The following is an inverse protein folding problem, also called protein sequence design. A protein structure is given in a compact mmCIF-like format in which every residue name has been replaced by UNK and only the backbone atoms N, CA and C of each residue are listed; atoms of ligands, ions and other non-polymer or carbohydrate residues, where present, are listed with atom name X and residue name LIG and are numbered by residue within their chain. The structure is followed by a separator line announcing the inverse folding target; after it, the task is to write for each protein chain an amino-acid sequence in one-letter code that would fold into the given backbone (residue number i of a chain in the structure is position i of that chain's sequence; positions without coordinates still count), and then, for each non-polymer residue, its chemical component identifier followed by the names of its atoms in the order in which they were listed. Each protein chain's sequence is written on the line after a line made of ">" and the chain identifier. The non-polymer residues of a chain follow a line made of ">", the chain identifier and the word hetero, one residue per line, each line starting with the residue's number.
data_IF_538891676008
#
_entry.id   IF_538891676008
#
_cell.length_a   1.000
_cell.length_b   1.000
_cell.length_c   1.000
_cell.angle_alpha   90.00
_cell.angle_beta   90.00
_cell.angle_gamma   90.00
#
_symmetry.space_group_name_H-M   'P 1'
#
loop_
_entity.id
_entity.type
_entity.pdbx_description
1 polymer ?
#
# COMPACT_ATOMS: atom_id res chain seq x y z
N UNK A 1 28.93 -8.07 10.45
CA UNK A 1 27.82 -8.58 10.95
C UNK A 1 26.44 -9.40 10.83
N UNK A 2 25.63 -9.58 11.28
CA UNK A 2 24.93 -10.80 10.33
C UNK A 2 23.43 -10.19 10.22
N UNK A 3 22.99 -10.03 9.29
CA UNK A 3 21.08 -9.37 9.37
C UNK A 3 20.44 -10.50 8.53
N UNK A 4 19.27 -10.55 9.13
CA UNK A 4 18.27 -11.24 8.90
C UNK A 4 16.93 -10.69 8.82
N UNK A 5 16.63 -10.84 7.36
CA UNK A 5 15.43 -9.73 7.17
C UNK A 5 14.16 -11.15 6.80
N UNK A 6 13.20 -10.86 7.44
CA UNK A 6 11.68 -11.67 7.21
C UNK A 6 10.37 -11.17 6.23
N UNK A 7 10.85 -11.53 5.25
CA UNK A 7 10.09 -10.46 3.83
C UNK A 7 10.89 -9.98 2.76
N UNK A 8 10.57 -10.28 1.86
CA UNK A 8 11.30 -10.13 0.53
C UNK A 8 10.18 -9.01 -0.18
N UNK A 9 9.35 -8.29 0.19
CA UNK A 9 8.87 -7.30 -0.66
C UNK A 9 9.28 -5.53 -0.71
N UNK A 10 8.56 -5.15 -0.63
CA UNK A 10 9.05 -3.35 -0.94
C UNK A 10 9.82 -3.13 0.30
N UNK A 11 9.84 -3.36 1.77
CA UNK A 11 10.40 -3.05 2.55
C UNK A 11 11.86 -3.78 2.81
N UNK A 12 11.70 -5.14 2.85
CA UNK A 12 12.78 -6.26 2.90
C UNK A 12 13.49 -6.23 1.59
N UNK A 13 12.81 -5.89 0.39
CA UNK A 13 14.53 -6.04 -0.79
C UNK A 13 14.84 -4.98 -0.53
N UNK A 14 14.32 -3.34 -0.22
CA UNK A 14 15.09 -2.12 -0.19
C UNK A 14 15.39 -1.95 1.35
N UNK A 15 15.77 -2.67 2.26
CA UNK A 15 16.38 -2.90 3.30
C UNK A 15 17.58 -3.52 3.05
N UNK A 16 17.61 -4.79 2.59
CA UNK A 16 18.63 -5.78 1.48
C UNK A 16 19.49 -4.95 1.04
N UNK A 17 19.30 -3.89 -0.22
CA UNK A 17 20.39 -3.30 -0.85
C UNK A 17 20.84 -2.30 0.03
N UNK A 18 19.88 -1.37 0.83
CA UNK A 18 20.50 -0.40 1.79
C UNK A 18 21.72 -1.20 1.95
N UNK A 19 21.29 -1.87 3.36
CA UNK A 19 22.38 -2.88 3.91
C UNK A 19 23.84 -3.15 3.51
N UNK A 20 23.83 -3.85 2.81
CA UNK A 20 24.79 -4.14 1.37
C UNK A 20 25.73 -3.12 1.01
N UNK A 21 24.71 -1.64 0.71
CA UNK A 21 24.96 -0.35 0.53
C UNK A 21 26.13 0.00 1.49
N UNK A 22 25.71 -0.07 2.87
CA UNK A 22 26.40 0.09 3.82
C UNK A 22 27.43 -0.66 4.46
N UNK A 23 27.31 -2.00 4.61
CA UNK A 23 28.01 -2.55 5.21
C UNK A 23 28.76 -3.64 3.85
N UNK A 24 29.47 -3.64 3.24
CA UNK A 24 29.54 -4.65 1.96
C UNK A 24 30.51 -5.61 2.50
N UNK A 25 31.04 -5.85 3.71
CA UNK A 25 31.14 -7.61 4.50
C UNK A 25 30.09 -8.36 4.79
N UNK A 26 29.19 -7.79 5.48
CA UNK A 26 27.82 -8.02 6.05
C UNK A 26 27.24 -9.52 5.32
N UNK A 27 27.06 -10.09 6.58
CA UNK A 27 25.90 -11.58 6.32
C UNK A 27 24.61 -10.99 5.79
N UNK A 28 24.13 -10.73 4.78
CA UNK A 28 22.57 -10.87 4.73
C UNK A 28 21.89 -11.75 4.24
N UNK A 29 20.88 -12.31 4.94
CA UNK A 29 20.01 -13.34 4.71
C UNK A 29 18.25 -12.82 4.58
N UNK A 30 17.97 -13.09 3.48
CA UNK A 30 16.39 -12.82 3.15
C UNK A 30 15.50 -14.03 3.31
N UNK A 31 14.36 -13.89 3.82
CA UNK A 31 13.58 -14.92 4.02
C UNK A 31 12.26 -14.72 3.94
N UNK A 32 11.80 -15.59 3.01
CA UNK A 32 10.10 -14.91 2.55
C UNK A 32 9.42 -16.39 2.36
N UNK A 33 8.49 -16.31 3.03
CA UNK A 33 7.71 -17.53 2.54
C UNK A 33 7.01 -17.78 0.52
N UNK A 34 7.11 -16.78 0.11
CA UNK A 34 6.55 -17.06 -1.62
C UNK A 34 7.59 -17.85 -2.16
N UNK A 35 7.85 -18.31 -2.82
CA UNK A 35 8.61 -18.87 -4.36
C UNK A 35 8.86 -17.79 -5.53
N UNK A 36 8.32 -16.55 -5.02
CA UNK A 36 8.63 -14.92 -6.01
C UNK A 36 9.71 -14.42 -5.63
N UNK A 37 10.75 -14.03 -6.24
CA UNK A 37 11.46 -12.90 -6.41
C UNK A 37 10.96 -11.67 -5.93
N UNK A 38 11.33 -10.48 -5.52
CA UNK A 38 10.82 -9.20 -5.26
C UNK A 38 9.62 -8.50 -5.95
N UNK A 39 8.48 -8.55 -6.08
CA UNK A 39 7.68 -8.08 -6.90
C UNK A 39 6.45 -7.28 -6.62
N UNK A 40 6.00 -6.39 -7.52
CA UNK A 40 5.04 -5.11 -7.18
C UNK A 40 4.21 -5.56 -6.91
N UNK A 41 3.46 -5.96 -5.97
CA UNK A 41 1.67 -5.99 -5.62
C UNK A 41 0.66 -5.20 -6.17
N UNK A 42 1.31 -4.04 -6.47
CA UNK A 42 0.51 -2.57 -6.81
C UNK A 42 0.05 -3.23 -8.52
N UNK A 43 1.17 -3.91 -9.11
CA UNK A 43 0.97 -4.09 -10.53
C UNK A 43 0.31 -5.87 -10.67
N UNK A 44 -0.37 -6.27 -9.98
CA UNK A 44 -1.21 -7.65 -10.18
C UNK A 44 -2.36 -7.64 -10.87
N UNK A 45 -2.60 -6.28 -10.81
CA UNK A 45 -4.26 -6.53 -11.82
C UNK A 45 -3.93 -6.47 -12.88
N UNK A 46 -2.70 -5.56 -13.67
CA UNK A 46 -2.17 -5.21 -15.01
C UNK A 46 -1.59 -7.03 -15.13
N UNK A 47 -1.03 -7.67 -14.36
CA UNK A 47 -0.78 -9.03 -14.61
C UNK A 47 -2.14 -9.71 -15.42
N UNK A 48 -3.30 -9.76 -14.15
CA UNK A 48 -4.35 -10.07 -14.48
C UNK A 48 -5.24 -9.96 -15.61
N UNK A 49 -4.64 -8.57 -15.78
CA UNK A 49 -5.65 -7.98 -17.15
C UNK A 49 -4.35 -8.25 -18.61
N UNK A 50 -3.57 -8.69 -18.37
CA UNK A 50 -2.57 -9.08 -19.55
C UNK A 50 -1.67 -8.03 -20.11
N UNK A 51 -2.12 -6.76 -19.43
CA UNK A 51 -0.96 -5.81 -20.29
C UNK A 51 0.49 -5.80 -19.68
N UNK A 52 0.68 -6.72 -18.79
CA UNK A 52 1.85 -6.69 -18.14
C UNK A 52 2.32 -8.62 -18.01
N UNK A 53 3.10 -8.88 -18.11
CA UNK A 53 3.90 -10.39 -18.11
C UNK A 53 4.83 -10.68 -16.79
N UNK A 54 4.34 -11.53 -16.10
CA UNK A 54 5.28 -11.96 -14.42
C UNK A 54 6.70 -11.28 -14.75
N UNK A 55 7.34 -11.61 -15.97
CA UNK A 55 8.42 -10.74 -15.81
C UNK A 55 8.89 -9.24 -15.20
N UNK A 56 7.83 -8.31 -16.00
CA UNK A 56 7.51 -6.88 -15.50
C UNK A 56 7.11 -6.50 -14.00
N UNK A 57 6.87 -7.64 -13.11
CA UNK A 57 5.87 -7.69 -11.44
C UNK A 57 7.35 -7.44 -11.18
N UNK A 58 8.60 -8.01 -11.73
CA UNK A 58 9.88 -7.70 -10.68
C UNK A 58 10.72 -6.73 -10.71
N UNK A 59 10.17 -5.95 -9.48
CA UNK A 59 11.13 -4.24 -9.62
C UNK A 59 12.43 -4.94 -8.85
N UNK A 60 12.47 -6.01 -8.36
CA UNK A 60 14.70 -6.00 -8.83
C UNK A 60 14.64 -7.54 -9.84
N UNK A 61 15.79 -7.19 -10.46
CA UNK A 61 16.46 -7.93 -11.43
C UNK A 61 16.46 -9.57 -10.78
N UNK A 62 16.30 -10.42 -11.67
CA UNK A 62 16.39 -12.13 -11.24
C UNK A 62 17.54 -12.17 -11.11
N UNK A 63 19.06 -11.63 -11.09
CA UNK A 63 20.38 -11.31 -10.48
C UNK A 63 20.14 -10.54 -8.96
N UNK A 64 19.49 -9.64 -8.63
CA UNK A 64 19.47 -9.05 -7.42
C UNK A 64 20.32 -9.55 -6.32
N UNK A 65 19.68 -10.67 -6.11
CA UNK A 65 20.46 -10.86 -4.85
C UNK A 65 21.43 -11.59 -4.89
N UNK A 66 22.10 -12.24 -5.79
CA UNK A 66 23.64 -12.43 -6.33
C UNK A 66 24.61 -11.37 -6.87
N UNK A 67 24.32 -10.63 -7.10
CA UNK A 67 24.74 -9.31 -7.52
C UNK A 67 25.12 -8.17 -6.09
N UNK A 68 24.59 -8.56 -5.18
CA UNK A 68 24.34 -7.84 -4.10
C UNK A 68 24.44 -9.01 -3.23
N UNK A 69 25.40 -10.00 -3.66
CA UNK A 69 25.76 -11.16 -2.01
C UNK A 69 24.99 -11.30 -1.14
N UNK A 70 23.69 -11.14 -1.71
CA UNK A 70 22.67 -11.52 -0.37
C UNK A 70 22.26 -12.98 -0.39
N UNK A 71 21.97 -13.53 0.74
CA UNK A 71 21.63 -15.13 0.56
C UNK A 71 19.77 -14.85 0.36
N UNK A 72 19.27 -15.36 -0.10
CA UNK A 72 18.28 -15.35 -0.32
C UNK A 72 17.41 -16.73 0.12
N UNK A 73 16.63 -16.89 0.78
CA UNK A 73 15.58 -18.46 1.26
C UNK A 73 14.12 -18.29 1.08
N UNK A 74 14.13 -18.45 -0.70
CA UNK A 74 12.43 -18.22 -0.65
C UNK A 74 11.97 -19.49 -0.48
N UNK A 75 10.12 -19.90 -0.36
CA UNK A 75 9.65 -20.56 0.04
C UNK A 75 9.84 -21.39 1.25
N UNK A 76 10.50 -19.99 2.60
CA UNK A 76 10.73 -20.33 3.89
C UNK A 76 9.79 -19.43 4.93
N UNK A 77 8.84 -20.49 5.50
CA UNK A 77 8.02 -19.73 6.44
C UNK A 77 9.02 -19.60 7.97
N UNK A 78 9.09 -18.56 8.23
CA UNK A 78 9.55 -18.38 9.91
C UNK A 78 8.13 -18.51 10.80
N UNK A 79 8.40 -19.10 11.79
CA UNK A 79 7.23 -19.47 12.93
C UNK A 79 7.73 -19.00 14.00
N UNK A 80 8.87 -18.90 14.12
CA UNK A 80 9.22 -18.46 15.88
C UNK A 80 10.74 -17.09 15.61
N UNK A 81 10.65 -16.27 16.81
CA UNK A 81 11.47 -15.26 17.07
C UNK A 81 11.97 -15.92 18.28
N UNK A 82 13.72 -16.18 18.56
CA UNK A 82 13.95 -16.74 19.46
C UNK A 82 14.46 -15.29 20.02
N UNK A 83 14.10 -14.44 20.57
CA UNK A 83 15.15 -13.53 21.05
C UNK A 83 16.36 -13.21 21.69
N UNK A 84 16.43 -14.31 22.29
CA UNK A 84 17.37 -14.44 23.77
C UNK A 84 18.50 -15.25 22.98
N UNK A 85 18.46 -15.83 22.22
CA UNK A 85 19.43 -17.02 21.67
C UNK A 85 19.57 -16.30 20.39
N UNK A 86 18.87 -14.84 19.63
CA UNK A 86 19.24 -14.50 18.28
C UNK A 86 19.20 -14.74 17.65
N UNK A 87 18.22 -15.70 17.19
CA UNK A 87 17.58 -16.80 16.20
C UNK A 87 15.85 -16.40 15.59
N UNK A 88 16.22 -16.89 14.35
CA UNK A 88 14.80 -17.29 13.91
C UNK A 88 14.81 -18.58 13.34
N UNK A 89 13.15 -19.12 13.66
CA UNK A 89 13.03 -20.76 13.51
C UNK A 89 12.31 -20.96 12.31
N UNK A 90 12.08 -21.40 11.18
CA UNK A 90 11.67 -21.55 9.94
C UNK A 90 10.49 -23.12 10.75
N UNK A 91 9.51 -23.39 9.64
CA UNK A 91 8.35 -24.13 9.85
C UNK A 91 8.65 -25.87 10.10
N UNK A 92 9.90 -25.35 8.96
CA UNK A 92 11.14 -27.01 8.97
C UNK A 92 12.51 -27.03 9.70
N UNK A 93 12.17 -26.42 11.04
CA UNK A 93 13.37 -26.06 12.20
C UNK A 93 14.71 -26.10 11.51
N UNK A 94 14.30 -25.24 10.48
CA UNK A 94 16.06 -24.52 9.90
C UNK A 94 16.53 -23.05 11.25
N UNK A 95 17.12 -23.24 11.52
CA UNK A 95 17.59 -22.07 12.11
C UNK A 95 18.60 -21.08 11.62
N UNK A 96 18.27 -19.75 11.49
CA UNK A 96 19.23 -18.02 10.87
C UNK A 96 19.60 -17.65 12.09
N UNK A 97 20.22 -17.51 12.64
CA UNK A 97 21.29 -16.66 13.39
C UNK A 97 21.33 -14.87 13.07
N UNK A 98 21.11 -14.17 14.22
CA UNK A 98 21.21 -12.53 13.52
C UNK A 98 21.97 -12.07 15.06
N UNK A 99 22.86 -10.72 14.01
CA UNK A 99 23.24 -9.55 15.55
C UNK A 99 22.04 -8.76 14.99
N UNK A 100 21.26 -8.34 13.89
CA UNK A 100 19.94 -7.96 13.87
C UNK A 100 19.44 -8.50 12.81
N UNK A 101 17.45 -7.62 13.13
CA UNK A 101 16.63 -8.62 12.87
C UNK A 101 16.10 -7.25 12.16
N UNK A 102 15.44 -7.93 10.99
CA UNK A 102 14.39 -6.91 10.44
C UNK A 102 12.71 -7.99 10.46
N UNK A 103 11.54 -7.29 11.25
CA UNK A 103 10.63 -7.74 10.12
C UNK A 103 9.65 -7.27 9.58
N UNK A 104 9.56 -7.51 8.26
CA UNK A 104 9.23 -6.77 6.91
C UNK A 104 8.12 -7.70 6.59
N UNK A 105 7.18 -8.50 7.20
CA UNK A 105 5.92 -9.75 7.25
C UNK A 105 4.90 -9.10 6.21
N UNK A 106 4.94 -7.57 6.34
CA UNK A 106 3.47 -7.15 5.73
C UNK A 106 2.26 -7.25 6.64
N UNK A 107 1.26 -7.69 5.63
CA UNK A 107 0.30 -7.77 5.45
C UNK A 107 -0.31 -8.95 4.98
N UNK A 108 -1.59 -9.56 5.32
CA UNK A 108 -2.22 -10.51 4.87
C UNK A 108 -3.83 -10.25 4.23
N UNK A 109 -4.38 -10.28 3.63
CA UNK A 109 -5.99 -10.63 3.04
C UNK A 109 -6.68 -10.82 4.23
N UNK A 110 -7.67 -10.13 4.98
CA UNK A 110 -8.35 -10.26 5.95
C UNK A 110 -10.16 -10.56 5.37
N UNK A 111 -10.32 -11.66 5.44
CA UNK A 111 -11.33 -12.13 4.84
C UNK A 111 -12.43 -12.50 6.28
N UNK A 112 -13.47 -11.96 6.55
CA UNK A 112 -14.98 -12.00 7.48
C UNK A 112 -15.02 -13.48 7.10
N UNK A 113 -15.71 -14.41 8.37
CA UNK A 113 -16.39 -15.67 8.32
C UNK A 113 -17.50 -15.66 7.06
N UNK A 114 -17.29 -16.10 5.97
CA UNK A 114 -17.99 -16.20 5.39
C UNK A 114 -18.61 -17.51 4.64
N UNK A 115 -19.68 -18.07 4.77
CA UNK A 115 -20.04 -19.29 4.20
C UNK A 115 -19.61 -19.79 2.98
N UNK A 116 -19.11 -21.05 2.97
CA UNK A 116 -18.25 -21.42 1.42
C UNK A 116 -17.14 -20.44 1.02
N UNK A 117 -16.68 -19.79 1.83
CA UNK A 117 -15.15 -18.71 1.40
C UNK A 117 -14.05 -19.98 1.14
N UNK A 118 -14.20 -21.41 1.20
CA UNK A 118 -13.21 -22.08 0.64
C UNK A 118 -13.39 -22.62 -0.43
N UNK A 119 -14.44 -23.09 -1.19
CA UNK A 119 -14.97 -23.17 -2.08
C UNK A 119 -13.91 -22.62 -3.22
N UNK A 120 -13.63 -23.64 -4.41
CA UNK A 120 -12.97 -23.53 -5.61
C UNK A 120 -13.21 -22.33 -6.11
N UNK A 121 -12.54 -21.62 -6.65
CA UNK A 121 -12.83 -20.16 -7.61
C UNK A 121 -13.16 -18.72 -6.59
N UNK A 122 -12.61 -19.34 -5.24
CA UNK A 122 -12.63 -17.78 -4.01
C UNK A 122 -11.32 -17.69 -4.03
N UNK A 123 -10.94 -16.65 -3.86
CA UNK A 123 -10.01 -16.02 -3.93
C UNK A 123 -9.71 -14.71 -3.39
N UNK A 124 -8.39 -14.37 -2.22
CA UNK A 124 -7.86 -13.12 -2.47
C UNK A 124 -6.59 -12.35 -3.73
N UNK A 125 -7.01 -11.11 -3.68
CA UNK A 125 -6.33 -10.52 -5.07
C UNK A 125 -4.96 -9.92 -4.52
N UNK A 126 -4.26 -10.25 -3.85
CA UNK A 126 -2.98 -10.02 -3.14
C UNK A 126 -1.62 -10.57 -3.52
N UNK A 127 -1.51 -11.64 -3.96
CA UNK A 127 -0.40 -12.86 -4.45
C UNK A 127 0.02 -12.67 -6.07
N UNK A 128 1.28 -13.38 -6.52
CA UNK A 128 1.54 -13.22 -8.07
C UNK A 128 0.69 -14.95 -8.18
N UNK A 129 0.86 -15.87 -6.88
CA UNK A 129 -0.38 -17.37 -6.84
C UNK A 129 -1.62 -17.02 -7.25
N UNK A 130 -2.46 -16.37 -6.23
CA UNK A 130 -3.72 -16.12 -6.31
C UNK A 130 -3.49 -15.44 -7.83
N UNK A 131 -3.09 -14.05 -8.45
CA UNK A 131 -3.23 -13.77 -9.74
C UNK A 131 -2.72 -14.99 -10.79
N UNK A 132 -2.28 -15.87 -10.84
CA UNK A 132 -1.89 -16.69 -11.92
C UNK A 132 -3.36 -18.00 -11.61
N UNK A 133 -4.06 -17.97 -10.31
CA UNK A 133 -4.83 -19.20 -10.39
C UNK A 133 -6.49 -18.43 -11.24
N UNK A 134 -6.32 -16.82 -10.57
CA UNK A 134 -7.37 -15.99 -11.25
C UNK A 134 -7.35 -16.54 -12.76
N UNK A 135 -6.35 -16.10 -13.54
CA UNK A 135 -5.96 -16.19 -14.99
C UNK A 135 -6.43 -17.63 -15.59
N UNK A 136 -6.21 -18.74 -14.93
CA UNK A 136 -6.50 -19.97 -15.39
C UNK A 136 -7.59 -20.26 -14.87
N UNK A 137 -8.37 -19.63 -14.42
CA UNK A 137 -10.16 -19.98 -14.32
C UNK A 137 -10.64 -18.79 -15.17
N UNK A 138 -10.23 -17.70 -15.52
CA UNK A 138 -11.25 -16.38 -16.35
C UNK A 138 -11.65 -17.07 -17.87
N UNK A 139 -10.69 -18.48 -18.17
CA UNK A 139 -11.33 -18.75 -19.21
C UNK A 139 -12.09 -19.96 -19.48
N UNK A 140 -12.71 -19.83 -18.23
CA UNK A 140 -13.76 -20.94 -17.53
C UNK A 140 -15.22 -20.09 -17.09
N UNK A 141 -15.13 -19.13 -17.34
CA UNK A 141 -16.28 -18.31 -16.69
C UNK A 141 -16.63 -17.06 -17.32
N UNK A 142 -17.80 -16.28 -17.23
CA UNK A 142 -18.48 -15.63 -17.72
C UNK A 142 -18.71 -14.24 -16.71
N UNK A 143 -19.30 -14.61 -15.39
CA UNK A 143 -19.40 -13.94 -14.42
C UNK A 143 -18.45 -14.29 -12.97
N UNK A 144 -18.12 -12.57 -12.21
CA UNK A 144 -17.40 -12.61 -11.23
C UNK A 144 -18.04 -11.59 -10.24
N UNK A 145 -17.68 -12.11 -8.70
CA UNK A 145 -18.10 -11.07 -7.77
C UNK A 145 -17.06 -10.90 -7.16
N UNK A 146 -16.83 -9.52 -6.65
CA UNK A 146 -15.53 -8.72 -6.37
C UNK A 146 -16.17 -8.56 -4.76
N UNK A 147 -16.09 -8.66 -3.72
CA UNK A 147 -16.41 -8.40 -2.11
C UNK A 147 -15.67 -7.19 -1.72
N UNK A 148 -16.08 -6.55 -1.75
CA UNK A 148 -15.30 -5.16 -0.90
C UNK A 148 -15.26 -3.78 -2.31
N UNK A 149 -15.55 -2.85 -2.08
CA UNK A 149 -15.36 -1.39 -3.17
C UNK A 149 -13.95 -0.59 -2.64
N UNK A 150 -13.17 -1.38 -2.03
CA UNK A 150 -11.90 -0.79 -1.79
C UNK A 150 -10.42 -0.81 -2.99
N UNK A 151 -9.64 -0.34 -3.06
CA UNK A 151 -8.69 -0.28 -4.03
C UNK A 151 -8.24 -1.12 -4.93
N UNK A 152 -7.97 -2.44 -3.93
CA UNK A 152 -7.79 -3.65 -4.18
C UNK A 152 -9.05 -4.54 -5.08
N UNK A 153 -10.01 -4.19 -4.18
CA UNK A 153 -11.76 -4.64 -5.49
C UNK A 153 -11.71 -3.96 -6.33
N UNK A 154 -11.23 -2.89 -6.53
CA UNK A 154 -12.03 -1.98 -7.46
C UNK A 154 -10.79 -2.16 -8.39
N UNK A 155 -9.55 -2.77 -8.66
CA UNK A 155 -8.25 -2.66 -9.21
C UNK A 155 -9.13 -4.25 -9.72
N UNK A 156 -9.20 -5.39 -8.64
CA UNK A 156 -9.73 -6.51 -9.09
C UNK A 156 -10.72 -6.79 -10.24
N UNK A 157 -11.95 -5.43 -10.17
CA UNK A 157 -12.89 -5.72 -10.90
C UNK A 157 -13.10 -5.34 -12.31
N UNK A 158 -12.00 -3.73 -12.06
CA UNK A 158 -11.19 -3.18 -13.48
C UNK A 158 -10.25 -4.68 -14.35
N UNK A 159 -9.73 -4.94 -13.30
CA UNK A 159 -8.85 -6.24 -14.25
C UNK A 159 -9.86 -7.06 -15.30
N UNK A 160 -10.55 -7.54 -14.31
CA UNK A 160 -11.27 -8.85 -14.90
C UNK A 160 -12.61 -8.32 -15.89
N UNK A 161 -12.85 -7.03 -15.59
CA UNK A 161 -14.19 -6.66 -16.72
C UNK A 161 -13.17 -6.45 -17.73
N UNK A 162 -12.53 -5.98 -18.20
CA UNK A 162 -11.18 -5.52 -19.18
C UNK A 162 -10.91 -7.29 -20.05
N UNK A 163 -11.05 -7.86 -19.30
CA UNK A 163 -10.49 -9.60 -19.71
C UNK A 163 -12.37 -10.14 -20.38
N UNK A 164 -12.96 -9.06 -20.27
CA UNK A 164 -14.74 -9.37 -20.59
C UNK A 164 -15.73 -10.11 -19.92
N UNK A 165 -14.77 -10.01 -18.85
CA UNK A 165 -15.53 -11.12 -17.09
C UNK A 165 -17.15 -9.71 -17.21
N UNK A 166 -18.15 -10.15 -16.67
CA UNK A 166 -19.13 -9.63 -16.53
C UNK A 166 -19.54 -9.61 -15.03
N UNK A 167 -18.57 -8.28 -13.92
CA UNK A 167 -18.36 -7.81 -12.58
C UNK A 167 -19.53 -7.52 -11.77
N UNK A 168 -19.87 -7.89 -10.80
CA UNK A 168 -20.66 -7.26 -9.19
C UNK A 168 -19.85 -7.03 -8.58
N UNK A 169 -19.45 -5.92 -8.48
CA UNK A 169 -18.71 -5.25 -6.93
C UNK A 169 -19.94 -5.43 -5.61
N UNK A 170 -19.76 -5.78 -4.73
CA UNK A 170 -20.90 -5.97 -3.80
C UNK A 170 -20.22 -5.21 -2.50
N UNK A 171 -20.80 -3.95 -1.79
CA UNK A 171 -20.31 -3.09 -1.24
C UNK A 171 -21.30 -2.59 0.37
N UNK A 172 -20.43 -2.98 1.50
CA UNK A 172 -21.56 -2.58 2.64
C UNK A 172 -21.52 -0.84 2.80
N UNK A 173 -20.34 -0.92 2.84
CA UNK A 173 -20.85 1.01 2.49
C UNK A 173 -21.62 1.97 1.68
N UNK A 174 -22.29 2.35 2.33
CA UNK A 174 -22.91 3.21 0.91
C UNK A 174 -22.43 4.13 -0.46
N UNK A 175 -20.96 4.26 -0.02
CA UNK A 175 -19.83 4.30 -1.58
C UNK A 175 -19.00 3.52 -1.54
N UNK A 176 -17.96 3.46 -2.62
CA UNK A 176 -16.91 2.67 -3.07
C UNK A 176 -15.69 3.66 -2.54
N UNK A 177 -14.64 3.16 -2.07
CA UNK A 177 -13.38 4.06 -1.78
C UNK A 177 -13.86 4.67 -0.38
N UNK A 178 -14.80 4.04 0.73
CA UNK A 178 -14.85 4.30 1.77
C UNK A 178 -14.43 5.51 2.76
N UNK A 179 -13.25 5.19 2.80
CA UNK A 179 -11.81 5.54 3.47
C UNK A 179 -11.08 6.39 3.28
N UNK A 180 -11.06 6.45 1.36
CA UNK A 180 -10.01 7.12 0.53
C UNK A 180 -10.54 8.41 -0.04
N UNK A 181 -11.90 8.10 -0.63
CA UNK A 181 -12.56 9.10 -1.03
C UNK A 181 -13.76 10.45 -0.05
N UNK A 182 -14.37 10.93 -0.34
CA UNK A 182 -15.32 11.68 0.32
C UNK A 182 -16.78 10.97 -1.11
N UNK A 183 -18.11 11.35 -0.94
CA UNK A 183 -19.29 10.94 -1.60
C UNK A 183 -18.99 11.18 -2.87
N UNK A 184 -18.45 12.91 -3.85
CA UNK A 184 -18.23 13.65 -4.47
C UNK A 184 -17.23 12.31 -5.49
N UNK A 185 -15.93 12.56 -4.53
CA UNK A 185 -14.86 11.93 -5.84
C UNK A 185 -15.50 10.49 -6.03
N UNK A 186 -15.82 9.33 -5.24
CA UNK A 186 -16.44 8.25 -5.38
C UNK A 186 -17.42 8.13 -6.03
N UNK A 187 -18.45 9.14 -6.01
CA UNK A 187 -19.50 9.04 -7.58
C UNK A 187 -19.21 9.25 -8.42
N UNK A 188 -17.86 10.27 -8.87
CA UNK A 188 -17.00 9.71 -10.46
C UNK A 188 -16.94 8.84 -10.80
N UNK A 189 -15.58 8.34 -9.89
CA UNK A 189 -15.19 7.03 -10.23
C UNK A 189 -16.41 5.78 -10.28
N UNK A 190 -17.17 6.08 -9.69
CA UNK A 190 -18.50 4.92 -9.59
C UNK A 190 -18.68 5.03 -11.08
N UNK A 191 -19.13 6.20 -11.70
CA UNK A 191 -19.72 5.89 -12.77
C UNK A 191 -18.84 5.71 -14.24
N UNK A 192 -17.64 6.14 -13.69
CA UNK A 192 -16.04 5.68 -14.56
C UNK A 192 -16.59 4.34 -15.08
N UNK A 193 -16.35 3.12 -13.77
CA UNK A 193 -16.59 2.15 -13.66
C UNK A 193 -17.61 1.26 -14.07
N UNK A 194 -19.33 2.37 -14.01
CA UNK A 194 -20.52 1.59 -14.44
C UNK A 194 -20.70 1.84 -15.86
N UNK A 195 -19.72 2.60 -16.47
CA UNK A 195 -19.79 3.14 -18.09
C UNK A 195 -18.91 1.89 -18.65
N UNK A 196 -17.65 1.07 -17.99
CA UNK A 196 -17.25 0.19 -18.23
C UNK A 196 -17.77 -1.20 -18.13
N UNK A 197 -19.01 -1.05 -17.56
CA UNK A 197 -19.96 -2.19 -17.57
C UNK A 197 -19.84 -3.23 -16.50
N UNK A 198 -19.21 -2.67 -15.23
CA UNK A 198 -18.98 -3.30 -13.74
C UNK A 198 -19.97 -2.84 -12.93
N UNK A 199 -20.94 -3.57 -12.39
CA UNK A 199 -22.28 -3.58 -11.48
C UNK A 199 -21.22 -3.81 -10.50
N UNK A 200 -21.97 -2.44 -9.49
CA UNK A 200 -21.85 -1.91 -8.30
C UNK A 200 -23.06 -1.59 -7.43
N UNK A 201 -23.02 -2.99 -6.43
CA UNK A 201 -23.95 -2.57 -5.44
C UNK A 201 -23.57 -2.13 -3.89
N UNK A 202 -24.19 -0.77 -3.56
CA UNK A 202 -23.65 -0.61 -2.53
C UNK A 202 -24.58 -0.73 -1.36
N UNK A 203 -24.71 -0.63 0.13
CA UNK A 203 -25.13 -0.43 1.07
C UNK A 203 -25.85 -2.09 1.01
N UNK A 204 -24.83 -3.40 1.21
CA UNK A 204 -25.11 -4.54 0.66
C UNK A 204 -23.95 -5.75 1.62
N UNK A 205 -24.38 -6.79 1.78
CA UNK A 205 -23.32 -7.67 2.45
C UNK A 205 -23.11 -9.06 1.85
N UNK A 206 -22.48 -10.01 1.91
CA UNK A 206 -22.51 -11.18 1.09
C UNK A 206 -22.72 -12.14 2.86
N UNK A 207 -23.90 -12.83 2.41
CA UNK A 207 -24.36 -13.71 3.49
C UNK A 207 -23.52 -15.25 3.25
N UNK A 208 -23.36 -15.98 2.07
CA UNK A 208 -22.85 -17.36 2.03
C UNK A 208 -22.25 -17.15 0.45
N UNK A 209 -21.72 -17.57 -0.31
CA UNK A 209 -20.71 -18.24 -1.00
C UNK A 209 -21.38 -19.55 -1.34
N UNK A 210 -22.11 -20.00 -2.42
CA UNK A 210 -22.60 -20.97 -2.98
C UNK A 210 -22.11 -21.72 -4.11
N UNK A 211 -23.04 -23.30 -3.89
CA UNK A 211 -21.25 -24.01 -4.51
C UNK A 211 -21.10 -25.38 -4.16
N UNK A 212 -20.86 -26.98 -4.52
CA UNK A 212 -21.03 -28.30 -4.41
C UNK A 212 -19.13 -27.92 -3.55
N UNK A 213 -18.44 -28.03 -4.75
CA UNK A 213 -17.07 -28.00 -4.99
C UNK A 213 -16.42 -26.48 -5.27
N UNK A 214 -17.17 -25.93 -6.00
CA UNK A 214 -16.51 -24.39 -6.87
C UNK A 214 -18.16 -23.70 -6.77
N UNK A 215 -17.63 -22.50 -6.70
CA UNK A 215 -18.48 -20.96 -6.67
C UNK A 215 -19.07 -21.71 -8.00
N UNK A 216 -20.37 -21.40 -7.73
CA UNK A 216 -21.49 -21.49 -8.10
C UNK A 216 -22.63 -19.95 -8.75
N UNK A 217 -22.68 -19.30 -7.20
CA UNK A 217 -23.30 -17.96 -6.72
C UNK A 217 -22.99 -17.62 -5.57
N UNK A 218 -23.47 -16.28 -5.52
CA UNK A 218 -23.56 -15.17 -3.98
C UNK A 218 -24.57 -15.19 -3.14
N UNK A 219 -24.72 -15.53 -2.27
CA UNK A 219 -25.93 -14.86 -1.65
C UNK A 219 -25.99 -13.56 -0.85
N UNK A 220 -26.49 -12.21 -1.26
CA UNK A 220 -26.12 -10.95 -0.66
C UNK A 220 -27.57 -11.05 0.29
N UNK A 221 -27.48 -9.82 1.54
CA UNK A 221 -27.85 -9.70 2.19
C UNK A 221 -29.67 -9.79 2.49
N UNK A 222 -30.46 -9.30 0.76
CA UNK A 222 -31.55 -9.46 0.72
C UNK A 222 -32.47 -10.96 0.15
N UNK A 223 -31.43 -11.91 0.41
CA UNK A 223 -31.69 -12.89 0.04
C UNK A 223 -31.53 -13.29 -1.51
N UNK A 224 -30.98 -12.35 -2.53
CA UNK A 224 -30.71 -12.01 -3.45
C UNK A 224 -29.63 -13.38 -4.42
N UNK A 225 -29.42 -13.75 -5.26
CA UNK A 225 -28.53 -14.99 -5.49
C UNK A 225 -28.03 -14.03 -7.28
N UNK A 226 -26.53 -13.92 -7.01
CA UNK A 226 -25.84 -13.42 -7.85
C UNK A 226 -25.32 -14.71 -8.58
N UNK A 227 -24.94 -14.99 -9.54
CA UNK A 227 -24.48 -16.25 -9.90
C UNK A 227 -23.11 -15.96 -10.65
N UNK A 228 -22.16 -16.92 -10.60
CA UNK A 228 -20.52 -16.32 -10.79
C UNK A 228 -20.12 -17.44 -10.56
N UNK A 229 -18.95 -17.91 -11.46
CA UNK A 229 -18.04 -18.62 -11.19
C UNK A 229 -16.45 -17.97 -10.84
N UNK A 230 -16.76 -16.84 -10.15
CA UNK A 230 -15.53 -16.53 -9.48
C UNK A 230 -15.81 -15.56 -8.52
N UNK A 231 -15.37 -15.53 -7.48
CA UNK A 231 -15.22 -14.85 -5.93
C UNK A 231 -13.64 -14.05 -5.54
N UNK A 232 -13.44 -12.83 -5.67
CA UNK A 232 -12.95 -12.07 -5.46
C UNK A 232 -12.90 -11.91 -3.60
N UNK A 233 -12.37 -11.47 -3.14
CA UNK A 233 -13.10 -11.41 -1.43
C UNK A 233 -11.51 -10.30 -1.24
N UNK A 234 -11.94 -8.90 -0.88
CA UNK A 234 -10.74 -8.09 -0.84
C UNK A 234 -11.59 -7.17 0.14
N UNK A 235 -12.03 -7.19 1.70
CA UNK A 235 -12.41 -6.85 2.66
C UNK A 235 -11.68 -6.28 3.48
N UNK A 236 -10.17 -5.79 3.01
CA UNK A 236 -9.13 -5.65 3.43
C UNK A 236 -7.93 -5.71 4.02
N UNK A 237 -6.88 -5.24 4.96
CA UNK A 237 -5.60 -5.97 5.33
C UNK A 237 -5.65 -6.20 6.51
N UNK A 238 -4.88 -6.97 6.63
CA UNK A 238 -4.32 -7.17 8.66
C UNK A 238 -2.68 -7.46 8.58
N UNK A 239 -2.40 -6.94 9.22
CA UNK A 239 -0.80 -6.94 9.23
C UNK A 239 -0.41 -8.33 10.25
N UNK A 240 0.51 -8.26 9.61
CA UNK A 240 1.05 -10.22 10.72
C UNK A 240 2.05 -10.06 11.32
N UNK A 241 1.54 -9.74 12.76
CA UNK A 241 2.10 -9.37 14.03
C UNK A 241 2.31 -10.64 14.75
N UNK A 242 1.37 -11.86 13.90
CA UNK A 242 2.08 -13.46 15.12
C UNK A 242 3.06 -13.56 15.27
N UNK A 243 4.34 -13.58 14.20
CA UNK A 243 5.98 -13.45 14.99
C UNK A 243 5.83 -12.47 16.18
N UNK A 244 5.63 -11.27 16.27
CA UNK A 244 5.70 -10.51 17.37
C UNK A 244 4.77 -10.67 18.51
N UNK A 245 3.52 -10.90 18.46
CA UNK A 245 2.95 -11.57 19.85
C UNK A 245 3.18 -12.98 20.36
N UNK A 246 3.72 -13.80 19.44
CA UNK A 246 4.79 -15.12 19.97
C UNK A 246 5.55 -14.99 20.95
N UNK A 247 6.53 -13.79 20.38
CA UNK A 247 8.02 -13.39 20.91
C UNK A 247 7.75 -12.34 21.78
N UNK A 248 6.21 -11.83 22.47
CA UNK A 248 6.32 -10.77 23.34
C UNK A 248 7.01 -9.85 23.06
N UNK A 249 6.82 -9.52 21.66
CA UNK A 249 7.39 -7.97 21.52
C UNK A 249 5.96 -6.96 21.26
N UNK A 250 6.09 -6.04 21.41
CA UNK A 250 4.96 -5.20 21.69
C UNK A 250 4.04 -4.74 20.46
N UNK A 251 2.62 -5.20 20.77
CA UNK A 251 2.21 -4.80 19.07
C UNK A 251 0.75 -4.43 19.34
N UNK A 252 0.38 -3.12 18.77
CA UNK A 252 -1.27 -3.05 18.71
C UNK A 252 -1.91 -3.31 17.46
N UNK A 253 -2.68 -2.54 16.28
CA UNK A 253 -2.61 -3.15 15.32
C UNK A 253 -1.54 -3.67 14.18
N UNK A 254 -0.37 -3.19 14.17
CA UNK A 254 0.52 -3.48 14.00
C UNK A 254 1.88 -3.63 15.16
N UNK A 255 2.77 -4.15 14.63
CA UNK A 255 4.08 -4.19 15.19
C UNK A 255 4.61 -2.59 15.82
N UNK A 256 4.46 -2.11 17.28
CA UNK A 256 5.18 -0.51 17.88
C UNK A 256 6.05 -0.67 17.10
N UNK A 257 6.41 0.61 17.09
CA UNK A 257 7.83 0.82 16.99
C UNK A 257 8.10 2.37 17.30
N UNK A 258 9.39 2.86 17.08
CA UNK A 258 9.83 4.10 17.67
C UNK A 258 10.11 4.94 16.07
N UNK A 259 10.37 5.75 16.02
CA UNK A 259 11.17 6.93 14.87
C UNK A 259 12.02 6.41 14.09
N UNK A 260 12.59 5.37 15.10
CA UNK A 260 14.21 4.79 14.22
C UNK A 260 13.70 3.56 14.05
N UNK A 261 12.37 3.18 13.79
CA UNK A 261 11.51 1.81 13.46
C UNK A 261 12.33 0.36 13.95
N UNK A 262 12.28 0.68 15.63
CA UNK A 262 13.29 0.02 16.80
C UNK A 262 11.94 -0.64 17.35
N UNK A 263 11.76 -2.21 17.14
CA UNK A 263 10.56 -2.76 18.62
C UNK A 263 10.60 -2.65 19.87
N UNK A 264 10.04 -2.78 20.40
CA UNK A 264 10.23 -3.08 22.25
C UNK A 264 11.34 -3.99 22.30
N UNK A 265 12.14 -4.67 21.50
CA UNK A 265 13.40 -5.44 21.63
C UNK A 265 14.70 -4.60 20.43
N UNK A 266 15.79 -4.66 21.52
CA UNK A 266 16.70 -3.81 21.15
C UNK A 266 17.09 -3.75 19.74
N UNK A 267 17.45 -5.25 19.42
CA UNK A 267 18.24 -5.72 18.32
C UNK A 267 16.93 -6.38 16.96
N UNK A 268 15.55 -5.98 17.22
CA UNK A 268 14.71 -5.94 16.76
C UNK A 268 13.70 -5.01 16.14
N UNK A 269 14.19 -5.02 14.54
CA UNK A 269 13.34 -3.72 13.65
C UNK A 269 12.38 -4.42 12.81
N UNK A 270 11.11 -3.35 12.82
CA UNK A 270 10.07 -3.39 11.82
C UNK A 270 9.75 -2.35 10.72
N UNK A 271 9.53 -3.09 9.71
CA UNK A 271 8.82 -1.90 8.49
C UNK A 271 8.00 -2.41 7.67
N UNK A 272 7.22 -1.88 7.01
CA UNK A 272 6.36 -1.73 5.68
C UNK A 272 4.75 -1.94 6.62
N UNK A 273 4.16 -2.74 5.77
CA UNK A 273 2.14 -2.69 6.54
C UNK A 273 2.19 -3.59 7.64
N UNK A 274 3.53 -4.35 7.99
CA UNK A 274 3.73 -4.93 9.24
C UNK A 274 3.42 -3.99 10.45
N UNK A 275 3.76 -2.78 10.95
CA UNK A 275 4.29 -1.48 11.70
C UNK A 275 2.75 -0.98 12.06
N UNK A 276 2.82 -0.69 13.21
CA UNK A 276 2.29 0.72 13.95
C UNK A 276 3.23 1.78 14.19
N UNK A 277 2.78 2.84 13.67
CA UNK A 277 4.04 3.84 13.74
C UNK A 277 2.59 5.39 13.95
N UNK A 278 3.54 6.27 14.57
CA UNK A 278 3.15 7.86 15.01
C UNK A 278 2.98 8.36 13.55
N UNK A 279 1.32 8.92 13.25
CA UNK A 279 1.58 9.50 12.35
C UNK A 279 1.89 11.25 12.58
N UNK A 280 2.24 11.91 12.04
CA UNK A 280 2.74 13.16 12.41
C UNK A 280 1.53 14.34 11.57
N UNK A 281 1.20 13.90 10.76
CA UNK A 281 0.18 14.19 9.96
C UNK A 281 -1.07 14.52 10.97
N UNK A 282 -1.88 13.53 11.54
CA UNK A 282 -2.79 13.59 12.32
C UNK A 282 -2.40 13.05 13.94
N UNK A 283 -1.19 13.13 14.31
CA UNK A 283 -1.08 12.75 15.81
C UNK A 283 -1.64 11.54 16.23
N UNK A 284 -1.88 10.55 15.51
CA UNK A 284 -2.30 9.17 15.44
C UNK A 284 -1.48 8.19 15.32
N UNK A 285 -1.50 7.19 15.90
CA UNK A 285 -0.69 5.94 15.91
C UNK A 285 -1.46 5.32 14.41
N UNK A 286 -1.15 4.63 13.33
CA UNK A 286 -1.87 4.60 12.16
C UNK A 286 -0.95 3.04 11.60
N UNK A 287 -1.50 2.22 11.09
CA UNK A 287 -0.96 1.05 10.11
C UNK A 287 -0.54 1.86 8.44
N UNK A 288 0.72 1.82 8.63
CA UNK A 288 1.03 3.04 7.07
C UNK A 288 1.14 2.14 5.39
N UNK A 289 0.06 1.26 5.09
CA UNK A 289 -0.14 0.51 4.43
C UNK A 289 0.20 1.12 2.95
N UNK A 290 1.45 1.23 2.65
CA UNK A 290 1.68 1.89 1.07
C UNK A 290 2.73 1.43 0.74
N UNK A 291 2.80 1.24 -0.62
CA UNK A 291 4.11 0.81 -0.93
C UNK A 291 5.19 2.05 -1.00
N UNK A 292 5.06 3.38 -1.21
CA UNK A 292 5.96 4.32 -0.82
C UNK A 292 6.96 4.31 0.95
N UNK A 293 5.89 4.50 1.47
CA UNK A 293 5.86 4.43 2.88
C UNK A 293 7.10 2.54 3.64
N UNK A 294 6.66 1.84 2.90
CA UNK A 294 7.26 0.23 3.26
C UNK A 294 8.87 0.54 2.64
N UNK A 295 8.99 0.88 0.92
CA UNK A 295 10.34 1.38 1.04
C UNK A 295 10.80 1.97 1.59
N UNK A 296 10.57 3.25 2.35
CA UNK A 296 11.15 3.94 2.83
C UNK A 296 11.91 3.75 4.27
N UNK A 297 10.59 3.05 4.84
CA UNK A 297 10.98 2.40 6.05
C UNK A 297 11.90 1.40 5.89
N UNK A 298 11.87 0.25 5.09
CA UNK A 298 12.96 -0.59 4.65
C UNK A 298 14.27 0.20 4.76
N UNK A 299 14.75 1.32 3.83
CA UNK A 299 15.72 2.51 3.61
C UNK A 299 16.12 2.48 5.39
N UNK A 300 15.29 3.30 6.16
CA UNK A 300 15.71 3.63 7.35
C UNK A 300 15.89 2.86 8.47
N UNK A 301 15.24 1.38 8.26
CA UNK A 301 15.38 0.35 9.15
C UNK A 301 16.62 -0.15 8.73
N UNK A 302 17.36 -0.15 7.95
CA UNK A 302 18.66 -0.56 7.38
C UNK A 302 19.67 0.01 7.83
N UNK A 303 19.63 1.61 7.79
CA UNK A 303 20.42 2.61 8.43
C UNK A 303 20.60 2.98 9.72
N UNK A 304 19.54 2.31 10.23
CA UNK A 304 19.43 2.01 12.25
C UNK A 304 20.27 0.61 12.39
N UNK A 305 19.87 -0.32 11.67
CA UNK A 305 20.30 -1.79 11.72
C UNK A 305 21.33 -1.60 11.79
N UNK A 306 22.41 -0.62 10.76
CA UNK A 306 23.73 -0.30 10.65
C UNK A 306 24.56 0.42 11.60
N UNK A 307 23.62 1.53 12.77
CA UNK A 307 24.14 2.12 13.81
C UNK A 307 24.04 3.49 13.43
N UNK A 308 23.53 3.94 11.72
CA UNK A 308 23.43 5.15 11.38
C UNK A 308 22.41 6.50 12.28
N UNK A 309 21.64 6.11 13.41
CA UNK A 309 20.29 6.64 14.29
C UNK A 309 19.49 7.99 12.89
N UNK A 310 19.31 7.09 11.91
CA UNK A 310 18.10 7.81 11.08
C UNK A 310 16.92 7.60 11.55
N UNK A 311 16.31 9.13 11.93
CA UNK A 311 15.58 9.23 12.40
C UNK A 311 14.18 9.31 11.13
N UNK A 312 13.02 8.82 11.18
CA UNK A 312 12.23 8.01 10.16
C UNK A 312 10.88 9.30 10.91
N UNK A 313 11.19 10.77 11.04
CA UNK A 313 10.41 11.76 11.49
C UNK A 313 9.11 12.15 11.12
N UNK A 314 9.18 11.62 9.63
CA UNK A 314 8.35 12.21 8.75
C UNK A 314 7.54 11.16 8.09
N UNK A 315 7.12 10.40 9.06
CA UNK A 315 5.56 9.45 8.79
C UNK A 315 4.90 10.31 7.27
N UNK A 316 5.39 9.65 6.40
CA UNK A 316 4.31 10.58 5.40
C UNK A 316 2.91 9.91 4.87
N UNK A 317 1.97 10.60 5.40
CA UNK A 317 0.81 10.53 5.39
C UNK A 317 0.24 9.63 3.87
N UNK A 318 -0.67 8.82 4.35
CA UNK A 318 -1.28 7.79 3.41
C UNK A 318 -1.67 9.07 2.42
N UNK A 319 -1.24 8.34 0.88
CA UNK A 319 -1.10 8.90 0.00
C UNK A 319 -1.55 7.51 -1.03
N UNK A 320 -3.20 7.86 -1.30
CA UNK A 320 -3.28 6.89 -2.64
C UNK A 320 -3.03 7.63 -3.54
N UNK A 321 -3.16 7.30 -4.60
CA UNK A 321 -2.63 7.24 -6.51
C UNK A 321 -3.47 5.93 -7.42
N UNK A 322 -4.84 6.60 -7.98
CA UNK A 322 -4.95 5.15 -8.71
C UNK A 322 -5.80 5.63 -10.22
N UNK A 323 -5.63 5.16 -11.03
CA UNK A 323 -6.24 5.14 -12.12
C UNK A 323 -7.05 3.67 -12.75
N UNK A 324 -8.16 3.59 -12.40
CA UNK A 324 -9.40 2.38 -13.21
C UNK A 324 -9.44 2.70 -14.70
N UNK A 325 -10.24 3.21 -15.36
CA UNK A 325 -10.41 3.55 -16.14
C UNK A 325 -9.93 4.82 -16.86
N UNK A 326 -10.65 5.86 -16.88
CA UNK A 326 -10.55 6.73 -17.67
C UNK A 326 -9.97 7.99 -16.68
N UNK A 327 -10.56 7.80 -15.41
CA UNK A 327 -10.45 9.13 -14.31
C UNK A 327 -9.75 8.26 -13.63
N UNK A 328 -8.21 9.25 -13.36
CA UNK A 328 -7.25 9.02 -12.53
C UNK A 328 -8.02 9.91 -11.32
N UNK A 329 -7.22 9.78 -10.35
CA UNK A 329 -7.72 9.92 -8.73
C UNK A 329 -6.65 9.67 -8.07
N UNK A 330 -6.39 10.95 -7.00
CA UNK A 330 -5.17 11.32 -5.63
C UNK A 330 -5.88 11.38 -4.30
N UNK A 331 -5.56 10.93 -3.57
CA UNK A 331 -5.94 11.96 -2.19
C UNK A 331 -4.70 11.29 -0.84
N UNK A 332 -5.07 12.25 -0.43
CA UNK A 332 -3.64 12.35 1.17
C UNK A 332 -4.03 12.91 1.90
N UNK A 333 -3.48 12.00 3.13
CA UNK A 333 -3.87 12.67 4.48
C UNK A 333 -5.48 12.07 4.61
N UNK A 334 -5.90 13.70 5.07
CA UNK A 334 -7.68 13.60 5.62
C UNK A 334 -8.30 13.94 4.36
N UNK A 335 -9.54 13.13 4.21
CA UNK A 335 -10.33 12.95 3.13
C UNK A 335 -11.72 13.26 3.09
N UNK A 336 -12.12 13.14 4.35
CA UNK A 336 -13.00 13.02 4.89
C UNK A 336 -13.32 13.94 6.36
N UNK A 337 -14.33 14.68 6.75
CA UNK A 337 -15.15 15.79 7.92
C UNK A 337 -15.97 14.70 8.12
N UNK A 338 -16.27 14.78 9.55
CA UNK A 338 -17.46 14.05 10.69
C UNK A 338 -17.70 15.39 11.18
N UNK A 339 -19.09 15.48 11.30
CA UNK A 339 -20.04 16.89 12.07
C UNK A 339 -19.03 17.16 13.22
N UNK A 340 -18.19 16.54 13.59
CA UNK A 340 -17.44 17.16 15.14
C UNK A 340 -16.45 17.93 14.04
N UNK A 341 -15.80 17.63 13.15
CA UNK A 341 -14.38 18.15 12.17
C UNK A 341 -15.03 20.09 11.91
N UNK A 342 -16.29 20.02 11.57
CA UNK A 342 -17.01 21.22 10.36
C UNK A 342 -16.30 21.96 11.28
N UNK A 343 -16.52 22.53 12.04
CA UNK A 343 -16.06 23.60 12.72
C UNK A 343 -14.79 23.79 12.88
N UNK A 344 -13.58 23.02 12.96
CA UNK A 344 -12.69 23.29 12.55
C UNK A 344 -11.75 23.39 11.79
N UNK A 345 -12.31 23.07 10.24
CA UNK A 345 -11.46 22.82 9.46
C UNK A 345 -12.40 23.87 8.25
N UNK A 346 -11.80 24.74 7.05
CA UNK A 346 -12.03 24.78 6.12
C UNK A 346 -11.84 23.78 5.24
N UNK A 347 -12.78 24.11 3.92
CA UNK A 347 -12.77 22.98 3.14
C UNK A 347 -13.03 24.18 1.82
N UNK A 348 -11.99 24.22 0.61
CA UNK A 348 -11.92 24.53 -0.93
C UNK A 348 -12.35 23.67 -1.84
N UNK A 349 -13.45 23.70 -2.20
CA UNK A 349 -13.53 22.51 -3.57
C UNK A 349 -13.93 23.38 -4.85
N UNK A 350 -13.56 22.48 -6.29
CA UNK A 350 -14.17 22.74 -6.98
C UNK A 350 -15.07 21.68 -7.73
N UNK A 351 -16.09 21.65 -8.41
CA UNK A 351 -16.18 20.11 -8.95
C UNK A 351 -17.26 20.61 -10.56
N UNK A 352 -16.85 19.95 -11.35
CA UNK A 352 -17.06 20.21 -12.72
C UNK A 352 -17.01 19.20 -13.80
N UNK A 353 -18.11 18.57 -13.93
CA UNK A 353 -18.56 17.17 -14.66
C UNK A 353 -17.55 15.80 -14.14
N UNK A 354 -16.20 15.41 -14.94
CA UNK A 354 -15.57 14.55 -14.12
C UNK A 354 -14.26 14.92 -13.24
N UNK A 355 -14.01 16.63 -13.39
CA UNK A 355 -13.17 16.92 -12.36
C UNK A 355 -13.68 17.16 -11.40
N UNK A 356 -13.01 17.03 -9.83
CA UNK A 356 -13.04 17.12 -8.51
C UNK A 356 -12.05 17.37 -7.77
N UNK A 357 -11.92 18.52 -7.25
CA UNK A 357 -10.98 18.88 -6.49
C UNK A 357 -11.23 19.90 -4.90
N UNK A 358 -10.57 18.49 -4.34
CA UNK A 358 -11.00 19.55 -2.93
C UNK A 358 -9.73 19.44 -1.70
N UNK A 359 -9.37 20.02 -0.96
CA UNK A 359 -8.32 20.78 -0.23
C UNK A 359 -9.20 20.98 1.22
N UNK A 360 -8.57 20.56 2.56
CA UNK A 360 -8.79 20.19 3.67
C UNK A 360 -7.77 21.11 4.29
N UNK A 361 -8.16 22.13 4.90
CA UNK A 361 -7.51 22.91 5.88
C UNK A 361 -7.69 23.17 7.10
N UNK A 362 -6.72 23.60 8.40
CA UNK A 362 -6.76 23.85 9.67
C UNK A 362 -5.92 24.44 9.99
N UNK A 363 -5.70 25.62 10.61
CA UNK A 363 -5.20 26.46 11.21
C UNK A 363 -4.00 27.01 10.22
N UNK A 364 -4.91 27.54 9.05
CA UNK A 364 -4.40 27.77 7.68
C UNK A 364 -3.58 27.08 6.96
N UNK A 365 -3.14 25.39 7.04
CA UNK A 365 -2.03 24.98 6.27
C UNK A 365 -3.25 23.43 5.90
N UNK A 366 -2.79 23.05 5.23
CA UNK A 366 -3.39 21.97 4.45
C UNK A 366 -3.17 20.98 5.13
N UNK A 367 -3.90 19.70 5.26
CA UNK A 367 -3.83 19.07 6.20
C UNK A 367 -4.75 17.60 5.50
N UNK A 368 -5.56 17.94 4.06
CA UNK A 368 -5.87 16.98 3.10
C UNK A 368 -6.08 17.32 1.80
N UNK A 369 -6.18 16.27 0.83
CA UNK A 369 -6.91 16.71 -0.31
C UNK A 369 -7.23 15.53 -1.07
N UNK A 370 -8.24 15.92 -2.04
CA UNK A 370 -8.66 14.37 -2.87
C UNK A 370 -8.96 15.24 -4.36
N UNK A 371 -7.92 15.01 -5.31
CA UNK A 371 -8.30 15.64 -6.58
C UNK A 371 -9.19 13.96 -7.41
N UNK A 372 -9.34 14.53 -8.84
CA UNK A 372 -10.39 13.56 -9.19
C UNK A 372 -10.73 14.16 -10.95
N UNK A 373 -10.32 12.93 -11.56
CA UNK A 373 -10.22 13.37 -13.38
C UNK A 373 -8.66 14.17 -13.42
N UNK A 374 -9.05 15.71 -13.04
CA UNK A 374 -7.42 16.08 -13.23
C UNK A 374 -6.43 16.61 -11.65
N UNK A 375 -5.66 15.38 -11.90
CA UNK A 375 -4.77 15.16 -10.85
C UNK A 375 -3.25 16.02 -10.78
N UNK A 376 -3.36 17.25 -11.75
CA UNK A 376 -2.42 18.01 -12.43
C UNK A 376 -2.09 18.95 -10.79
N UNK A 377 -0.35 19.23 -10.20
CA UNK A 377 -0.08 19.62 -9.31
C UNK A 377 -0.44 18.76 -8.03
N UNK A 378 -0.64 17.90 -7.97
CA UNK A 378 -0.85 17.25 -6.91
C UNK A 378 0.20 17.03 -5.96
N UNK A 379 1.44 16.30 -7.07
CA UNK A 379 2.74 16.53 -5.87
C UNK A 379 2.72 18.41 -5.42
N UNK A 380 2.94 19.24 -6.00
CA UNK A 380 2.37 20.61 -5.19
C UNK A 380 2.16 20.96 -4.12
N UNK A 381 1.05 20.72 -3.85
CA UNK A 381 0.04 20.49 -2.36
C UNK A 381 0.35 19.15 -1.28
N UNK A 382 0.98 18.07 -1.90
CA UNK A 382 1.81 17.77 -1.36
C UNK A 382 2.43 17.69 -0.53
N UNK A 383 2.96 18.42 -1.10
CA UNK A 383 4.63 19.41 -0.46
C UNK A 383 3.72 20.21 0.26
N UNK A 384 3.07 21.40 0.00
CA UNK A 384 2.57 22.08 1.21
C UNK A 384 1.91 21.61 2.29
N UNK A 385 1.41 20.12 2.64
CA UNK A 385 0.82 19.56 3.36
C UNK A 385 1.81 18.94 4.32
N UNK A 386 2.85 18.36 3.49
CA UNK A 386 4.05 17.66 4.72
C UNK A 386 5.07 18.34 4.91
N UNK A 387 5.16 19.55 4.26
CA UNK A 387 6.16 20.88 5.09
C UNK A 387 5.10 21.58 6.31
N UNK A 388 3.77 21.33 5.94
CA UNK A 388 2.93 22.34 7.18
C UNK A 388 2.73 23.71 6.43
N UNK A 389 3.07 24.10 5.20
CA UNK A 389 3.43 25.73 4.76
C UNK A 389 1.97 26.24 5.30
N UNK A 390 2.33 27.36 5.89
CA UNK A 390 1.29 28.72 6.18
C UNK A 390 0.15 29.04 4.70
N UNK A 391 -0.58 28.60 4.56
CA UNK A 391 -1.11 29.56 3.48
C UNK A 391 -1.67 30.43 3.47
N UNK A 392 -2.35 31.33 4.23
CA UNK A 392 -3.35 32.02 4.75
C UNK A 392 -2.92 33.15 3.71
N UNK A 393 -2.13 33.53 3.23
CA UNK A 393 -1.97 34.65 2.27
C UNK A 393 -2.81 34.54 0.97
N UNK A 394 -3.09 33.13 0.61
CA UNK A 394 -3.24 32.55 -0.33
C UNK A 394 -4.39 31.68 -0.33
N UNK A 395 -5.71 31.71 0.47
CA UNK A 395 -6.60 30.44 0.47
C UNK A 395 -7.61 30.69 -0.38
N UNK A 396 -8.04 32.38 -1.10
CA UNK A 396 -8.55 32.42 -2.19
C UNK A 396 -8.00 32.23 -3.42
N UNK A 397 -6.73 31.50 -3.28
CA UNK A 397 -6.22 31.46 -4.59
C UNK A 397 -5.89 29.65 -5.02
N UNK A 398 -6.13 28.80 -3.84
CA UNK A 398 -5.56 27.94 -3.94
C UNK A 398 -5.92 26.78 -5.46
N UNK A 399 -6.97 27.13 -5.54
CA UNK A 399 -7.57 26.42 -6.86
C UNK A 399 -7.34 26.73 -8.01
N UNK A 400 -6.66 28.04 -8.13
CA UNK A 400 -6.64 28.65 -9.44
C UNK A 400 -5.72 28.15 -10.59
N UNK A 401 -6.16 28.15 -11.56
CA UNK A 401 -5.10 27.65 -12.96
C UNK A 401 -3.55 27.53 -12.79
N UNK A 402 -3.24 29.35 -11.84
CA UNK A 402 -1.90 29.64 -11.94
C UNK A 402 -1.55 29.53 -10.48
N UNK A 403 -1.70 28.95 -9.42
CA UNK A 403 -1.43 28.64 -8.27
C UNK A 403 -0.49 27.53 -8.50
N UNK A 404 1.01 28.09 -7.75
CA UNK A 404 2.20 26.94 -7.94
C UNK A 404 2.99 27.72 -7.26
N UNK A 405 4.83 26.95 -7.09
CA UNK A 405 5.55 27.26 -6.37
C UNK A 405 6.16 28.21 -6.61
N UNK A 406 5.89 29.32 -7.72
CA UNK A 406 5.81 30.42 -8.22
C UNK A 406 5.29 31.91 -7.08
N UNK A 407 4.31 31.34 -6.18
CA UNK A 407 3.49 31.97 -5.32
C UNK A 407 4.79 32.34 -4.02
N UNK A 408 5.69 30.99 -3.51
CA UNK A 408 6.35 30.91 -2.77
C UNK A 408 7.59 31.36 -2.83
N UNK A 409 8.04 32.48 -3.75
CA UNK A 409 9.52 32.27 -4.10
C UNK A 409 9.89 33.55 -3.09
N UNK A 410 9.71 33.81 -2.30
CA UNK A 410 10.34 34.19 -1.03
C UNK A 410 10.38 33.25 0.02
N UNK A 411 9.77 32.24 0.35
CA UNK A 411 9.83 31.99 1.14
C UNK A 411 11.27 30.52 0.69
N UNK A 412 12.03 30.51 2.19
CA UNK A 412 13.00 29.54 1.89
C UNK A 412 12.53 28.21 2.17
N UNK A 413 11.69 27.28 1.29
CA UNK A 413 11.05 25.86 1.76
C UNK A 413 12.91 25.09 2.74
N UNK A 414 13.51 25.49 2.51
CA UNK A 414 15.16 24.41 2.90
C UNK A 414 14.76 24.51 4.17
N UNK A 415 14.27 25.59 5.21
CA UNK A 415 13.81 25.49 6.32
C UNK A 415 12.39 24.89 6.93
N UNK A 416 12.12 24.24 5.89
CA UNK A 416 10.54 23.32 6.39
C UNK A 416 11.32 22.05 5.80
N UNK A 417 12.14 21.61 5.47
CA UNK A 417 12.61 20.09 4.61
C UNK A 417 13.27 19.34 5.47
N UNK A 418 12.57 18.09 5.52
CA UNK A 418 13.65 17.35 7.08
C UNK A 418 14.28 16.39 6.97
N UNK A 419 15.56 17.10 5.54
CA UNK A 419 16.43 16.82 5.45
C UNK A 419 17.55 17.63 5.22
N UNK A 420 17.39 18.76 6.07
CA UNK A 420 18.20 20.12 5.99
C UNK A 420 19.46 19.34 6.52
N UNK A 421 19.43 18.53 8.21
CA UNK A 421 20.51 17.97 8.70
C UNK A 421 21.37 17.31 7.47
N UNK A 422 22.74 17.14 7.45
CA UNK A 422 24.62 16.96 7.33
C UNK A 422 24.26 15.29 6.39
N UNK A 423 22.95 14.91 6.67
CA UNK A 423 23.06 13.39 5.86
C UNK A 423 21.79 13.34 4.75
N UNK A 424 21.49 14.48 4.12
CA UNK A 424 20.79 14.18 3.20
C UNK A 424 20.44 12.93 1.74
N UNK A 425 20.08 12.13 1.83
CA UNK A 425 19.67 10.91 1.49
C UNK A 425 19.18 11.00 0.05
N UNK A 426 19.22 12.06 -0.71
CA UNK A 426 18.92 12.27 -1.86
C UNK A 426 19.82 12.33 -2.89
N UNK A 427 21.06 11.36 -2.76
CA UNK A 427 21.37 10.81 -3.95
C UNK A 427 20.72 10.41 -4.86
N UNK A 428 20.43 11.05 -6.19
CA UNK A 428 19.08 10.40 -7.21
C UNK A 428 19.43 9.32 -7.34
N UNK A 429 18.17 8.20 -7.33
CA UNK A 429 18.96 6.75 -7.10
C UNK A 429 19.14 6.84 -8.73
N UNK A 430 20.40 5.78 -8.92
CA UNK A 430 21.09 5.68 -10.06
C UNK A 430 19.97 5.42 -11.48
N UNK A 431 19.11 4.71 -10.90
CA UNK A 431 18.07 4.22 -12.13
C UNK A 431 17.20 5.74 -12.52
N UNK A 432 17.16 6.57 -12.27
CA UNK A 432 16.44 7.84 -12.56
C UNK A 432 17.31 8.47 -13.59
N UNK A 433 18.66 8.19 -13.44
CA UNK A 433 19.52 8.53 -14.57
C UNK A 433 19.95 7.67 -15.66
N UNK A 434 19.53 6.59 -15.58
CA UNK A 434 19.42 5.31 -16.50
C UNK A 434 18.36 5.62 -17.98
N UNK A 435 17.26 6.09 -16.85
CA UNK A 435 16.15 6.16 -17.72
C UNK A 435 15.72 7.34 -18.55
N UNK A 436 16.45 8.40 -18.24
CA UNK A 436 16.76 9.69 -18.83
C UNK A 436 17.11 9.71 -20.20
N UNK A 437 18.54 8.15 -20.15
CA UNK A 437 19.06 8.22 -21.67
C UNK A 437 18.10 7.02 -21.91
N UNK A 438 16.83 6.43 -22.07
CA UNK A 438 16.31 5.28 -22.86
C UNK A 438 14.96 6.38 -23.66
N UNK A 439 14.81 7.58 -22.98
CA UNK A 439 14.15 8.23 -24.01
C UNK A 439 14.75 9.29 -24.67
N UNK A 440 16.02 9.59 -25.01
CA UNK A 440 16.61 10.05 -25.95
C UNK A 440 17.37 9.16 -26.92
N UNK A 441 17.19 8.11 -27.02
CA UNK A 441 17.74 6.92 -27.88
C UNK A 441 16.56 6.50 -29.01
#
# INVERSE_FOLDING_TARGET
>A
MKYVIIGASAAGAQSAEELRRLDKEAQITVITSENHLPYSRCLISRFVDGRLTEDNLYFKSKKFFNNNNIEARLGVEITKIDKNAKKVISKNNEEFTYDKLLNATGSSPWSPKIDGSNLDGVYSFHSMDNASDIIKRMDKIENAVVIGAGFVGLEAAYALARCGIKVTVVEKASQILPNQMDVTGSQIIQRDLEEMGVQIILDESILSINGDNAVQSVTVADKTQIPCGLVIIATGMRPNIGLAVNSEIKTGRGIVVDEFLRTSEPDIYAAGDVIEIDDISTGRRITSATWFNAVLQGKFAARNMAGLEARYSHGIGIQNAVQFHQIPAISFVKTQLNEEDEQDYDVVSIHKDKVYKKLILKDNKLCGMIFVGDISKSGFYTALIRYGIDISKYKSKLLDSDFSYAYFRDENFSQYSPYTESNAVWEQPDWWAKRVQYIEG
#
